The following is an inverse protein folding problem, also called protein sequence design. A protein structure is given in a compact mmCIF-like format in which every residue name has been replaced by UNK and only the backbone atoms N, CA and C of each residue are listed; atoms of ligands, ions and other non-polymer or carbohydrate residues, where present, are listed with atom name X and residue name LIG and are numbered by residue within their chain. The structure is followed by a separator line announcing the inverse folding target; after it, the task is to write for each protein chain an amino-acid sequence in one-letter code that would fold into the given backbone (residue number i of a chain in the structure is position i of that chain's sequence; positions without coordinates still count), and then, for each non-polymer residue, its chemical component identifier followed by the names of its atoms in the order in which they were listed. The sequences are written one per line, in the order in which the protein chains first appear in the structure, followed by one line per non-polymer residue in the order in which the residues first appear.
data_IF_237275527457
#
_entry.id   IF_237275527457
#
_cell.length_a   1.000
_cell.length_b   1.000
_cell.length_c   1.000
_cell.angle_alpha   90.00
_cell.angle_beta   90.00
_cell.angle_gamma   90.00
#
_symmetry.space_group_name_H-M   'P 1'
#
loop_
_entity.id
_entity.type
_entity.pdbx_description
1 polymer ?
#
# COMPACT_ATOMS: atom_id res chain seq x y z
N UNK A 1 -29.89 42.76 -9.53
CA UNK A 1 -30.82 41.59 -9.34
C UNK A 1 -29.74 40.66 -9.47
N UNK A 2 -28.56 40.25 -9.01
CA UNK A 2 -27.19 39.18 -9.03
C UNK A 2 -27.34 38.09 -8.27
N UNK A 3 -28.40 37.26 -9.07
CA UNK A 3 -27.95 35.82 -8.75
C UNK A 3 -26.84 35.28 -8.89
N UNK A 4 -26.16 34.95 -7.76
CA UNK A 4 -24.94 34.90 -7.01
C UNK A 4 -25.54 32.87 -7.08
N UNK A 5 -25.03 32.29 -8.61
CA UNK A 5 -25.12 30.96 -8.90
C UNK A 5 -24.06 30.12 -8.42
N UNK A 6 -24.16 29.76 -7.18
CA UNK A 6 -23.03 29.21 -6.79
C UNK A 6 -22.76 27.61 -7.19
N UNK A 7 -22.44 27.28 -8.28
CA UNK A 7 -21.54 26.09 -8.82
C UNK A 7 -22.07 25.49 -7.82
N UNK A 8 -22.64 23.93 -7.80
CA UNK A 8 -22.80 23.08 -6.81
C UNK A 8 -21.46 21.64 -7.59
N UNK A 9 -20.52 22.36 -6.79
CA UNK A 9 -19.08 21.11 -7.65
C UNK A 9 -19.72 19.59 -7.30
N UNK A 10 -19.42 19.05 -8.10
CA UNK A 10 -20.00 17.55 -8.39
C UNK A 10 -18.70 16.83 -7.81
N UNK A 11 -18.96 16.16 -6.48
CA UNK A 11 -18.00 15.43 -5.73
C UNK A 11 -17.66 14.09 -6.73
N UNK A 12 -16.21 14.47 -7.15
CA UNK A 12 -15.70 13.44 -7.80
C UNK A 12 -16.19 11.81 -7.43
N UNK A 13 -16.79 11.17 -8.51
CA UNK A 13 -16.63 9.58 -7.98
C UNK A 13 -15.80 9.28 -7.42
N UNK A 14 -15.58 8.59 -6.14
CA UNK A 14 -14.86 8.12 -5.27
C UNK A 14 -14.18 6.49 -6.35
N UNK A 15 -13.21 6.96 -7.10
CA UNK A 15 -12.67 5.42 -7.98
C UNK A 15 -12.26 4.27 -7.00
N UNK A 16 -13.25 3.38 -7.19
CA UNK A 16 -12.62 2.14 -6.16
C UNK A 16 -11.37 1.83 -6.30
N UNK A 17 -10.78 1.11 -5.65
CA UNK A 17 -9.30 0.58 -5.37
C UNK A 17 -9.45 -0.18 -6.83
N UNK A 18 -8.05 -0.22 -7.35
CA UNK A 18 -7.54 -1.05 -8.61
C UNK A 18 -6.25 -1.54 -8.90
N UNK A 19 -5.98 -2.71 -9.17
CA UNK A 19 -4.80 -3.30 -9.23
C UNK A 19 -4.64 -4.24 -9.96
N UNK A 20 -3.66 -4.43 -11.16
CA UNK A 20 -3.42 -5.27 -11.19
C UNK A 20 -3.74 -6.68 -10.58
N UNK A 21 -4.35 -8.14 -10.92
CA UNK A 21 -3.99 -9.10 -10.36
C UNK A 21 -4.70 -9.33 -9.14
N UNK A 22 -5.56 -8.08 -8.60
CA UNK A 22 -5.87 -7.84 -7.26
C UNK A 22 -7.61 -7.90 -7.62
N UNK A 23 -8.16 -8.40 -6.78
CA UNK A 23 -10.01 -8.11 -6.93
C UNK A 23 -10.22 -7.87 -5.61
N UNK A 24 -11.55 -6.83 -5.55
CA UNK A 24 -12.18 -6.43 -4.13
C UNK A 24 -13.14 -7.82 -3.89
N UNK A 25 -13.84 -8.04 -3.33
CA UNK A 25 -15.24 -8.73 -2.38
C UNK A 25 -16.35 -8.57 -3.60
N UNK A 26 -16.88 -9.64 -4.17
CA UNK A 26 -18.28 -9.19 -5.33
C UNK A 26 -19.15 -8.10 -4.51
N UNK A 27 -19.47 -7.78 -3.22
CA UNK A 27 -20.11 -6.87 -3.02
C UNK A 27 -19.56 -5.30 -2.80
N UNK A 28 -18.10 -5.41 -2.83
CA UNK A 28 -17.61 -4.12 -2.58
C UNK A 28 -18.20 -2.87 -3.81
N UNK A 29 -18.12 -2.92 -4.93
CA UNK A 29 -19.21 -2.31 -5.69
C UNK A 29 -20.46 -1.82 -5.34
N UNK A 30 -20.96 -2.32 -4.65
CA UNK A 30 -22.44 -2.10 -3.75
C UNK A 30 -22.41 -1.62 -2.97
N UNK A 31 -21.68 -1.63 -1.75
CA UNK A 31 -21.33 -0.95 -0.44
C UNK A 31 -20.99 -0.03 -0.94
N UNK A 32 -19.97 0.65 -1.85
CA UNK A 32 -19.73 1.88 -2.22
C UNK A 32 -20.52 2.74 -2.57
N UNK A 33 -21.54 2.26 -3.64
CA UNK A 33 -23.13 3.07 -4.12
C UNK A 33 -23.68 3.17 -3.35
N UNK A 34 -23.97 2.29 -2.11
CA UNK A 34 -25.12 2.77 -1.08
C UNK A 34 -23.73 3.80 0.01
N UNK A 35 -22.74 3.54 0.13
CA UNK A 35 -22.37 4.63 0.85
C UNK A 35 -22.39 6.08 0.34
N UNK A 36 -21.97 6.63 -1.18
CA UNK A 36 -22.67 7.58 -2.37
C UNK A 36 -23.68 8.53 -1.78
N UNK A 37 -24.80 7.40 -2.05
CA UNK A 37 -26.15 7.51 -2.40
C UNK A 37 -26.10 8.31 -0.26
N UNK A 38 -25.56 8.05 0.53
CA UNK A 38 -25.63 8.87 2.03
C UNK A 38 -25.89 10.42 2.05
N UNK A 39 -26.57 10.96 2.42
CA UNK A 39 -26.55 12.50 3.33
C UNK A 39 -25.06 13.07 3.56
N UNK A 40 -24.52 13.76 2.52
CA UNK A 40 -23.41 14.76 3.50
C UNK A 40 -23.21 14.91 4.77
N UNK A 41 -24.04 14.83 5.31
CA UNK A 41 -24.05 15.09 7.03
C UNK A 41 -24.14 13.66 7.75
N UNK A 42 -24.06 12.75 7.38
CA UNK A 42 -24.18 11.42 8.11
C UNK A 42 -22.60 11.18 8.90
N UNK A 43 -21.54 11.83 8.99
CA UNK A 43 -20.49 11.64 9.56
C UNK A 43 -20.25 10.68 10.96
N UNK A 44 -21.52 11.36 11.73
CA UNK A 44 -21.34 10.23 12.51
C UNK A 44 -22.05 9.02 12.62
N UNK A 45 -22.67 8.51 11.79
CA UNK A 45 -23.14 7.37 11.60
C UNK A 45 -22.20 6.52 10.71
N UNK A 46 -22.02 7.17 10.24
CA UNK A 46 -20.51 6.29 9.51
C UNK A 46 -19.19 5.92 10.31
N UNK A 47 -18.77 6.43 11.17
CA UNK A 47 -18.50 5.72 12.25
C UNK A 47 -18.81 4.55 12.98
N UNK A 48 -20.39 4.68 12.96
CA UNK A 48 -20.81 2.86 13.35
C UNK A 48 -20.63 1.87 12.74
N UNK A 49 -21.14 2.16 11.29
CA UNK A 49 -20.64 0.96 10.95
C UNK A 49 -19.38 0.94 9.72
N UNK A 50 -18.38 -0.51 11.03
CA UNK A 50 -17.08 -1.15 10.48
C UNK A 50 -16.85 -0.69 9.19
N UNK A 51 -17.52 -1.19 8.52
CA UNK A 51 -17.45 -1.65 6.46
C UNK A 51 -17.52 -0.43 5.82
N UNK A 52 -18.65 0.33 6.47
CA UNK A 52 -18.90 1.99 5.61
C UNK A 52 -17.02 2.66 5.94
N UNK A 53 -16.90 2.93 7.34
CA UNK A 53 -15.64 3.19 7.54
C UNK A 53 -14.79 2.59 6.63
N UNK A 54 -14.29 1.21 6.41
CA UNK A 54 -13.30 0.84 6.13
C UNK A 54 -13.43 1.33 3.97
N UNK A 55 -14.54 1.75 3.65
CA UNK A 55 -14.11 2.02 2.51
C UNK A 55 -14.51 3.38 2.39
N UNK A 56 -14.85 4.36 3.11
CA UNK A 56 -14.51 5.93 3.43
C UNK A 56 -13.52 5.92 3.60
N UNK A 57 -12.44 5.35 3.96
CA UNK A 57 -10.93 4.99 4.15
C UNK A 57 -10.48 4.95 2.56
N UNK A 58 -10.87 4.46 1.80
CA UNK A 58 -10.58 4.60 0.33
C UNK A 58 -9.85 2.36 0.54
N UNK A 59 -9.91 2.32 1.31
CA UNK A 59 -9.16 0.87 1.33
C UNK A 59 -10.14 -0.42 0.58
N UNK A 60 -9.67 -0.95 0.06
CA UNK A 60 -9.70 -2.09 -0.62
C UNK A 60 -10.74 -3.07 0.23
N UNK A 61 -11.96 -3.77 -0.25
CA UNK A 61 -12.49 -4.47 0.89
C UNK A 61 -12.18 -6.13 0.02
N UNK A 62 -12.21 -6.63 0.53
CA UNK A 62 -11.68 -8.26 0.73
C UNK A 62 -11.66 -9.39 1.89
N UNK A 63 -11.99 -10.55 1.54
CA UNK A 63 -12.54 -11.28 2.33
C UNK A 63 -11.48 -11.53 3.47
N UNK A 64 -10.05 -11.08 3.54
CA UNK A 64 -9.31 -10.89 4.87
C UNK A 64 -9.35 -9.59 5.48
N UNK A 65 -10.49 -8.52 5.63
CA UNK A 65 -9.91 -7.05 5.29
C UNK A 65 -10.15 -7.12 6.96
N UNK A 66 -9.56 -6.08 7.70
CA UNK A 66 -9.16 -5.57 8.93
C UNK A 66 -10.57 -4.60 8.96
N UNK A 67 -11.86 -4.94 8.81
CA UNK A 67 -13.01 -4.25 8.76
C UNK A 67 -12.98 -3.26 10.36
N UNK A 68 -13.42 -1.87 10.22
CA UNK A 68 -13.22 -1.32 11.50
C UNK A 68 -12.10 -0.66 12.20
N UNK A 69 -11.04 -1.31 11.45
CA UNK A 69 -9.64 -0.34 11.89
C UNK A 69 -9.02 0.59 10.80
N UNK A 70 -8.13 1.51 11.93
CA UNK A 70 -7.78 2.38 10.51
C UNK A 70 -6.47 2.09 10.41
N UNK A 71 -5.97 2.18 9.18
CA UNK A 71 -4.86 2.36 8.46
C UNK A 71 -3.71 3.12 9.26
N UNK A 72 -2.54 2.97 8.98
CA UNK A 72 -1.61 3.99 9.59
C UNK A 72 -1.40 4.94 8.82
N UNK A 73 -0.90 6.41 8.99
CA UNK A 73 -0.87 7.47 8.18
C UNK A 73 0.12 7.14 7.66
N UNK A 74 0.69 8.18 6.14
CA UNK A 74 1.46 8.42 5.54
C UNK A 74 2.89 8.84 6.53
N UNK A 75 2.75 9.46 7.17
CA UNK A 75 3.73 10.17 8.02
C UNK A 75 4.52 8.47 8.94
N UNK A 76 3.71 7.60 9.42
CA UNK A 76 3.66 6.62 10.00
C UNK A 76 4.44 5.84 9.56
N UNK A 77 3.73 5.49 7.91
CA UNK A 77 4.41 4.66 6.97
C UNK A 77 6.43 5.10 6.81
N UNK A 78 6.23 6.52 6.77
CA UNK A 78 7.68 7.01 6.26
C UNK A 78 8.41 7.23 7.66
N UNK A 79 8.40 7.04 8.43
CA UNK A 79 8.72 6.75 9.93
C UNK A 79 9.44 5.30 9.98
N UNK A 80 8.38 4.25 9.76
CA UNK A 80 9.05 2.84 9.99
C UNK A 80 9.86 2.66 8.55
N UNK A 81 9.49 3.23 7.29
CA UNK A 81 10.59 3.40 6.25
C UNK A 81 12.12 3.69 6.47
N UNK A 82 12.10 4.97 6.98
CA UNK A 82 13.27 5.92 6.61
C UNK A 82 14.12 5.41 8.76
N UNK A 83 13.43 4.27 9.56
CA UNK A 83 14.34 3.94 10.53
C UNK A 83 15.56 3.09 10.25
N UNK A 84 16.59 3.78 10.47
CA UNK A 84 18.13 3.44 10.05
C UNK A 84 18.59 1.95 11.03
N UNK A 85 18.95 1.07 10.23
CA UNK A 85 20.04 0.05 10.70
C UNK A 85 21.41 0.47 11.63
N UNK A 86 22.25 -0.41 12.25
CA UNK A 86 23.07 -0.53 12.59
C UNK A 86 24.21 -0.10 11.66
N UNK A 87 24.25 -0.31 10.18
CA UNK A 87 25.11 0.29 9.24
C UNK A 87 24.86 1.43 8.75
N UNK A 88 23.38 2.19 9.02
CA UNK A 88 23.22 3.36 8.52
C UNK A 88 22.28 3.45 7.27
N UNK A 89 21.77 1.93 6.64
CA UNK A 89 21.07 2.17 5.74
C UNK A 89 19.10 1.86 6.83
N UNK A 90 18.37 2.84 5.95
CA UNK A 90 16.82 2.76 6.64
C UNK A 90 16.28 1.38 5.92
N UNK A 91 15.11 1.12 6.42
CA UNK A 91 14.73 -0.31 6.25
C UNK A 91 14.31 -0.25 4.83
N UNK A 92 13.84 1.00 4.51
CA UNK A 92 13.50 1.25 3.02
C UNK A 92 14.55 0.47 2.31
N UNK A 93 15.86 1.36 2.06
CA UNK A 93 17.06 0.59 1.80
C UNK A 93 17.52 -0.46 1.35
N UNK A 94 17.55 -1.29 2.61
CA UNK A 94 17.66 -2.44 2.49
C UNK A 94 16.90 -3.28 2.36
N UNK A 95 15.77 -3.14 2.46
CA UNK A 95 14.91 -3.84 1.62
C UNK A 95 14.57 -4.00 -0.27
N UNK A 96 14.71 -2.52 -0.07
CA UNK A 96 15.55 -2.21 -2.06
C UNK A 96 16.80 -2.82 -2.53
N UNK A 97 17.68 -2.91 -1.69
CA UNK A 97 19.17 -3.55 -2.43
C UNK A 97 18.67 -5.16 -2.22
N UNK A 98 17.72 -5.72 -1.47
CA UNK A 98 17.56 -6.94 -1.43
C UNK A 98 16.15 -7.56 -2.93
N UNK A 99 15.38 -6.63 -2.93
CA UNK A 99 14.55 -6.74 -3.71
C UNK A 99 14.30 -6.64 -5.24
N UNK A 100 15.08 -5.07 -5.03
CA UNK A 100 15.63 -4.79 -6.66
C UNK A 100 16.00 -6.07 -8.03
N UNK A 101 16.43 -6.64 -7.81
CA UNK A 101 16.68 -7.74 -8.92
C UNK A 101 15.19 -8.62 -9.61
N UNK A 102 14.25 -8.59 -8.67
CA UNK A 102 13.26 -9.36 -8.86
C UNK A 102 11.93 -8.64 -9.98
N UNK A 103 12.28 -7.07 -10.70
CA UNK A 103 11.09 -6.75 -11.20
C UNK A 103 11.89 -6.29 -12.83
N UNK A 104 13.15 -7.74 -12.63
CA UNK A 104 13.45 -7.24 -14.32
C UNK A 104 12.91 -7.88 -15.08
N UNK A 105 13.15 -7.90 -16.74
CA UNK A 105 12.50 -8.90 -17.33
C UNK A 105 12.82 -10.16 -17.28
N UNK A 106 12.17 -10.97 -17.42
CA UNK A 106 12.68 -12.29 -17.56
C UNK A 106 13.60 -12.86 -19.30
N UNK A 107 13.07 -11.98 -20.34
CA UNK A 107 13.59 -12.27 -21.81
C UNK A 107 14.75 -11.56 -22.02
N UNK A 108 15.02 -10.44 -21.19
CA UNK A 108 15.97 -9.92 -21.71
C UNK A 108 18.00 -10.63 -21.97
N UNK A 109 17.63 -10.51 -23.03
CA UNK A 109 19.10 -11.09 -23.76
C UNK A 109 20.11 -10.73 -22.85
N UNK A 110 21.10 -11.81 -22.67
CA UNK A 110 22.51 -11.47 -21.81
C UNK A 110 23.24 -10.23 -22.24
N UNK A 111 23.37 -9.30 -23.65
CA UNK A 111 23.43 -8.59 -24.52
C UNK A 111 22.58 -7.24 -24.14
N UNK A 112 21.40 -7.71 -24.10
CA UNK A 112 20.50 -6.33 -23.34
C UNK A 112 20.60 -6.30 -21.88
N UNK A 113 21.12 -7.32 -20.97
CA UNK A 113 21.30 -6.70 -19.52
C UNK A 113 22.67 -5.96 -19.40
N UNK A 114 23.36 -5.85 -20.60
CA UNK A 114 24.67 -5.23 -20.28
C UNK A 114 24.66 -3.78 -20.63
N UNK A 115 23.45 -3.40 -20.95
CA UNK A 115 23.64 -1.61 -21.40
C UNK A 115 23.08 -1.24 -20.37
N UNK A 116 24.02 -0.34 -19.72
CA UNK A 116 23.37 -0.04 -18.05
C UNK A 116 22.98 0.89 -17.37
N UNK A 117 21.52 1.23 -18.61
CA UNK A 117 20.09 2.06 -17.81
C UNK A 117 18.86 1.78 -18.35
N UNK A 118 18.51 0.41 -19.23
CA UNK A 118 17.39 -0.07 -19.78
C UNK A 118 17.17 -1.20 -18.74
N UNK A 119 17.78 -1.54 -18.29
CA UNK A 119 17.45 -3.16 -17.64
C UNK A 119 16.79 -3.71 -15.73
N UNK A 120 16.77 -1.96 -15.18
CA UNK A 120 16.99 -1.95 -14.37
C UNK A 120 15.08 -2.63 -13.29
N UNK A 121 15.19 -3.01 -14.32
CA UNK A 121 13.14 -3.23 -13.46
C UNK A 121 12.88 -2.27 -13.18
N UNK A 122 11.41 -2.42 -12.30
CA UNK A 122 10.32 -1.39 -12.07
C UNK A 122 11.02 -0.31 -10.82
N UNK A 123 11.63 -1.32 -10.24
CA UNK A 123 12.48 -1.13 -9.08
C UNK A 123 13.92 -0.43 -8.82
N UNK A 124 13.72 -0.08 -10.58
CA UNK A 124 15.67 0.03 -11.00
C UNK A 124 16.75 -0.44 -9.51
N UNK A 125 17.48 0.17 -10.01
CA UNK A 125 18.87 -0.47 -9.22
C UNK A 125 19.60 -0.51 -8.28
N UNK A 126 19.76 -0.30 -6.98
CA UNK A 126 20.51 -0.23 -5.79
C UNK A 126 22.03 -0.16 -6.08
N UNK A 127 22.48 1.12 -5.92
CA UNK A 127 23.54 1.57 -6.17
C UNK A 127 24.23 2.63 -5.45
N UNK A 128 25.39 2.22 -5.56
CA UNK A 128 26.27 4.04 -4.38
C UNK A 128 26.35 3.79 -3.32
N UNK A 129 27.07 4.98 -2.39
CA UNK A 129 26.99 5.19 -1.31
C UNK A 129 25.65 5.08 0.07
N UNK A 130 25.77 5.00 0.80
CA UNK A 130 24.39 4.37 2.26
C UNK A 130 23.89 5.83 1.71
N UNK A 131 23.47 6.89 1.79
CA UNK A 131 23.26 8.09 1.73
C UNK A 131 22.27 8.19 0.19
N UNK A 132 23.12 8.07 -0.69
CA UNK A 132 22.51 7.97 -2.06
C UNK A 132 21.21 6.49 -1.75
N UNK A 133 22.00 5.60 -1.43
CA UNK A 133 21.27 4.21 -1.47
C UNK A 133 19.97 4.99 -0.70
N UNK A 134 20.02 5.85 0.32
CA UNK A 134 18.31 5.97 1.49
C UNK A 134 17.86 7.02 0.82
N UNK A 135 18.70 8.22 -0.04
CA UNK A 135 17.78 9.22 -0.57
C UNK A 135 16.61 8.56 -1.71
N UNK A 136 17.68 7.43 -2.79
CA UNK A 136 17.01 6.97 -3.96
C UNK A 136 15.40 5.97 -3.37
N UNK A 137 15.78 5.27 -2.31
CA UNK A 137 14.55 4.63 -1.20
C UNK A 137 13.97 5.02 -1.14
N UNK A 138 13.21 6.64 -0.62
CA UNK A 138 12.99 7.65 -0.06
C UNK A 138 12.28 8.17 -1.00
N UNK A 139 13.10 8.24 -2.59
CA UNK A 139 12.48 8.41 -3.74
C UNK A 139 10.85 7.48 -3.96
N UNK A 140 11.58 6.12 -4.16
CA UNK A 140 10.57 5.17 -4.26
C UNK A 140 9.43 4.69 -3.11
N UNK A 141 9.55 5.35 -2.14
CA UNK A 141 8.73 5.13 -1.32
C UNK A 141 7.57 6.58 -2.01
N UNK A 142 7.64 7.48 -2.15
CA UNK A 142 6.94 8.01 -2.98
C UNK A 142 6.40 8.45 -4.04
N UNK A 143 7.17 7.80 -5.28
CA UNK A 143 6.35 7.12 -6.10
C UNK A 143 5.47 5.84 -6.22
N UNK A 144 5.50 5.05 -5.02
CA UNK A 144 4.28 4.30 -4.34
C UNK A 144 3.45 4.68 -4.11
N UNK A 145 3.89 5.90 -3.00
CA UNK A 145 2.38 6.53 -2.23
C UNK A 145 1.80 7.74 -3.38
N UNK A 146 2.86 8.28 -3.67
CA UNK A 146 2.01 9.20 -4.53
C UNK A 146 0.88 8.72 -5.95
N UNK A 147 1.35 7.67 -6.36
CA UNK A 147 0.66 6.67 -7.49
C UNK A 147 0.06 5.35 -6.98
N UNK A 148 -0.37 5.62 -5.38
CA UNK A 148 -1.11 4.54 -4.94
C UNK A 148 -2.60 3.97 -5.31
N UNK A 149 -2.67 3.27 -6.01
CA UNK A 149 -4.73 2.66 -6.80
C UNK A 149 -5.21 1.88 -5.87
N UNK A 150 -4.30 1.40 -4.91
CA UNK A 150 -5.14 0.31 -4.03
C UNK A 150 -4.33 0.34 -2.71
N UNK A 151 -5.07 0.12 -1.48
CA UNK A 151 -4.76 0.56 -0.36
C UNK A 151 -5.21 -1.05 0.32
N UNK A 152 -4.75 -1.90 1.27
CA UNK A 152 -5.47 -3.10 1.96
C UNK A 152 -4.68 -3.24 2.89
N UNK A 153 -5.53 -3.16 4.19
CA UNK A 153 -5.90 -3.31 5.62
C UNK A 153 -6.48 -4.46 5.62
N UNK A 154 -5.73 -5.89 6.50
CA UNK A 154 -5.84 -7.22 6.27
C UNK A 154 -5.42 -7.94 7.46
N UNK A 155 -6.03 -8.65 8.01
CA UNK A 155 -5.17 -9.96 8.89
C UNK A 155 -4.48 -10.76 8.46
N UNK A 156 -3.43 -11.29 9.13
CA UNK A 156 -2.34 -12.34 8.98
C UNK A 156 -2.97 -13.18 9.98
N UNK A 157 -2.80 -14.78 10.48
CA UNK A 157 -2.95 -15.45 11.68
C UNK A 157 -1.89 -14.74 12.37
N UNK A 158 -2.15 -14.86 13.69
CA UNK A 158 -1.45 -14.99 14.70
C UNK A 158 -1.47 -12.89 15.67
N UNK A 159 -2.90 -12.38 14.99
CA UNK A 159 -3.39 -10.63 15.16
C UNK A 159 -1.94 -9.93 14.69
N UNK A 160 -1.61 -10.44 13.30
CA UNK A 160 -1.00 -9.24 12.68
C UNK A 160 -1.31 -8.29 11.75
N UNK A 161 -1.19 -7.59 12.08
CA UNK A 161 -2.44 -6.67 10.98
C UNK A 161 -1.64 -5.88 10.01
N UNK A 162 -1.86 -5.82 8.48
CA UNK A 162 -0.78 -5.45 7.68
C UNK A 162 -1.77 -4.48 6.55
N UNK A 163 -0.60 -3.63 6.62
CA UNK A 163 -1.33 -2.80 5.63
C UNK A 163 -0.06 -2.96 4.47
N UNK A 164 -1.19 -2.75 3.29
CA UNK A 164 -0.73 -2.75 1.87
C UNK A 164 -0.80 -1.62 1.02
N UNK A 165 0.47 -0.60 -0.01
CA UNK A 165 -0.23 0.18 -0.56
C UNK A 165 0.33 -0.59 -1.99
N UNK A 166 -0.29 -0.17 -2.72
CA UNK A 166 0.16 -0.74 -4.39
C UNK A 166 -0.11 0.25 -5.26
N UNK A 167 0.63 0.26 -6.60
CA UNK A 167 0.54 1.05 -8.06
C UNK A 167 -0.24 0.18 -8.60
N UNK A 168 -1.22 0.66 -10.14
CA UNK A 168 -1.76 -0.06 -11.19
C UNK A 168 -1.57 -1.15 -11.17
N UNK A 169 0.21 -1.19 -11.37
CA UNK A 169 0.91 -2.47 -12.25
C UNK A 169 0.73 -3.63 -11.21
N UNK A 170 0.52 -3.07 -10.05
CA UNK A 170 0.78 -4.20 -8.94
C UNK A 170 2.34 -4.08 -7.98
N UNK A 171 2.76 -3.19 -7.79
CA UNK A 171 4.20 -3.06 -7.37
C UNK A 171 3.69 -2.63 -6.56
N UNK A 172 4.54 -2.40 -4.82
CA UNK A 172 3.53 -1.65 -3.85
C UNK A 172 4.80 -2.21 -2.44
N UNK A 173 3.84 -1.74 -1.33
CA UNK A 173 5.14 -1.82 -0.16
C UNK A 173 4.11 -2.23 0.54
N UNK A 174 4.67 -2.59 1.77
CA UNK A 174 3.83 -3.41 3.20
C UNK A 174 4.46 -3.13 4.05
N UNK A 175 3.31 -2.73 5.47
CA UNK A 175 3.92 -2.53 6.80
C UNK A 175 2.85 -3.89 7.00
N UNK A 176 3.57 -3.66 9.11
CA UNK A 176 2.59 -4.64 9.67
C UNK A 176 2.42 -4.04 10.80
N UNK A 177 1.41 -4.61 12.07
CA UNK A 177 1.72 -4.39 13.54
C UNK A 177 0.91 -5.18 14.17
N UNK A 178 1.86 -5.81 14.91
CA UNK A 178 1.56 -6.81 15.66
C UNK A 178 0.20 -6.44 16.96
N UNK A 179 -0.45 -7.03 16.93
CA UNK A 179 -1.45 -6.54 17.64
C UNK A 179 -1.87 -8.11 18.85
N UNK A 180 -1.18 -9.25 18.79
CA UNK A 180 -1.30 -10.44 19.79
C UNK A 180 -1.47 -9.62 20.62
N UNK A 181 -0.52 -9.06 21.52
CA UNK A 181 -0.75 -8.64 22.62
C UNK A 181 -1.62 -7.38 23.49
N UNK A 182 -2.52 -7.07 22.41
CA UNK A 182 -3.77 -6.12 22.96
C UNK A 182 -4.93 -6.42 23.21
N UNK A 183 -5.11 -7.49 23.48
CA UNK A 183 -6.28 -8.16 23.71
C UNK A 183 -6.30 -7.37 25.47
N UNK A 184 -7.19 -6.14 25.57
CA UNK A 184 -7.75 -5.71 26.62
C UNK A 184 -6.22 -4.45 27.29
N UNK A 185 -5.50 -4.78 25.97
CA UNK A 185 -4.83 -3.38 26.82
C UNK A 185 -4.04 -2.84 25.44
N UNK A 186 -4.73 -1.44 25.24
CA UNK A 186 -4.37 -0.84 23.82
C UNK A 186 -2.75 0.24 24.24
N UNK A 187 -2.62 0.09 25.42
CA UNK A 187 -0.89 0.42 25.05
C UNK A 187 -0.35 -0.80 24.44
N UNK A 188 -0.44 -2.07 24.50
CA UNK A 188 0.49 -2.31 23.92
C UNK A 188 0.41 -2.51 22.46
N UNK A 189 -0.39 -2.20 21.85
CA UNK A 189 0.29 -1.95 20.29
C UNK A 189 1.12 -1.45 19.97
N UNK A 190 1.96 -2.17 19.32
CA UNK A 190 3.20 -2.00 18.92
C UNK A 190 2.84 -0.96 17.35
N UNK A 191 4.55 0.04 17.15
CA UNK A 191 4.33 0.45 16.74
C UNK A 191 4.41 -0.19 14.93
N UNK A 192 3.83 0.50 13.77
CA UNK A 192 3.73 0.06 12.60
C UNK A 192 5.79 0.09 12.13
N UNK A 193 5.83 -1.59 11.33
CA UNK A 193 6.89 -1.89 10.82
C UNK A 193 6.88 -1.88 9.36
N UNK A 194 7.89 -1.59 8.83
CA UNK A 194 7.87 -1.65 7.22
C UNK A 194 8.78 -3.25 6.84
N UNK A 195 7.46 -4.09 6.36
CA UNK A 195 8.14 -5.05 5.89
C UNK A 195 8.54 -5.60 4.78
N UNK A 196 8.52 -4.46 3.69
CA UNK A 196 9.25 -4.95 2.32
C UNK A 196 8.29 -4.53 1.42
N UNK A 197 8.91 -4.77 -0.05
CA UNK A 197 8.28 -4.24 -1.20
C UNK A 197 7.21 -5.34 -1.57
N UNK A 198 6.73 -5.41 -2.44
CA UNK A 198 5.92 -6.11 -3.17
C UNK A 198 5.83 -6.15 -4.42
N UNK A 199 5.77 -7.52 -5.30
CA UNK A 199 5.86 -7.83 -6.50
C UNK A 199 4.67 -7.83 -7.15
N UNK A 200 4.02 -7.37 -8.70
CA UNK A 200 2.45 -7.91 -8.81
C UNK A 200 1.97 -9.46 -8.84
N UNK A 201 0.87 -9.84 -8.67
CA UNK A 201 0.49 -11.05 -8.64
C UNK A 201 0.52 -11.78 -9.35
N UNK A 202 1.31 -12.82 -9.37
CA UNK A 202 1.25 -14.14 -10.61
C UNK A 202 0.68 -15.24 -10.53
N UNK A 203 -0.03 -15.41 -11.18
CA UNK A 203 -0.83 -17.21 -11.17
C UNK A 203 0.60 -18.16 -11.28
N UNK A 204 -0.31 -19.00 -10.40
CA UNK A 204 0.56 -20.19 -9.96
C UNK A 204 2.16 -19.65 -9.41
N UNK A 205 1.83 -18.35 -8.25
CA UNK A 205 3.14 -18.16 -8.24
C UNK A 205 3.79 -19.24 -6.85
N UNK A 206 2.96 -19.52 -5.95
CA UNK A 206 3.04 -20.32 -4.82
C UNK A 206 3.78 -21.66 -5.10
N UNK A 207 3.55 -22.14 -6.61
CA UNK A 207 4.07 -23.34 -6.85
C UNK A 207 5.35 -23.18 -7.09
N UNK A 208 5.99 -22.23 -7.42
CA UNK A 208 7.29 -21.07 -8.26
C UNK A 208 7.95 -20.74 -7.25
N UNK A 209 7.45 -20.69 -6.05
CA UNK A 209 7.73 -20.14 -4.59
C UNK A 209 8.13 -18.55 -4.73
N UNK A 210 6.91 -17.99 -4.61
CA UNK A 210 6.89 -16.68 -4.94
C UNK A 210 7.76 -15.97 -4.68
N UNK A 211 8.35 -14.88 -5.18
CA UNK A 211 9.31 -14.30 -4.82
C UNK A 211 9.15 -12.75 -4.14
N UNK A 212 8.91 -13.02 -3.17
CA UNK A 212 9.05 -11.94 -1.98
C UNK A 212 9.84 -11.11 -1.52
#
# INVERSE_FOLDING_TARGET
MDSNSAAVESAQPILGPYCFGMEEHPSASIERAKLQALPSRADGELALDPLALHLSLGLAYTVGSAIGTHPPSTESCLAAFVLPNGVGLSAGARAWSKHAHRSQPQDASEDARKTAESSAGWWGRPFGPQAVLNERALALFWKVMNSATWRNLHWLPHQILVYEVRVAEGYGMRWSQDRSGAQGDEHRITAWTFRGFVEPMMEGGHEVGWRH
#
